data_IF_985578220372
#
_entry.id   IF_985578220372
#
_cell.length_a   1.000
_cell.length_b   1.000
_cell.length_c   1.000
_cell.angle_alpha   90.00
_cell.angle_beta   90.00
_cell.angle_gamma   90.00
#
_symmetry.space_group_name_H-M   'P 1'
#
loop_
_entity.id
_entity.type
_entity.pdbx_description
1 polymer ?
#
# COMPACT_ATOMS: atom_id res chain seq x y z
N UNK A 1 14.25 22.50 7.25
CA UNK A 1 12.96 21.27 7.64
C UNK A 1 11.94 21.21 5.80
N UNK A 2 12.65 19.94 5.11
CA UNK A 2 11.56 20.27 4.29
C UNK A 2 10.01 19.14 4.29
N UNK A 3 8.81 19.68 4.54
CA UNK A 3 7.95 19.31 4.57
C UNK A 3 7.65 18.17 3.22
N UNK A 4 8.38 16.90 3.51
CA UNK A 4 7.38 15.68 2.92
C UNK A 4 6.45 15.78 2.33
N UNK A 5 6.04 16.43 1.11
CA UNK A 5 4.65 15.99 1.25
C UNK A 5 4.22 14.62 0.67
N UNK A 6 2.72 14.60 0.65
CA UNK A 6 2.44 12.76 0.27
C UNK A 6 2.54 12.59 -0.96
N UNK A 7 2.20 13.68 -1.88
CA UNK A 7 2.68 13.13 -3.23
C UNK A 7 3.95 12.53 -3.59
N UNK A 8 5.07 13.16 -2.79
CA UNK A 8 6.31 13.10 -2.75
C UNK A 8 6.73 11.44 -2.00
N UNK A 9 6.04 11.19 -1.24
CA UNK A 9 5.85 10.17 -0.52
C UNK A 9 5.19 8.71 -1.83
N UNK A 10 4.19 9.03 -1.92
CA UNK A 10 3.86 8.08 -3.22
C UNK A 10 4.35 7.82 -5.03
N UNK A 11 4.78 9.06 -4.97
CA UNK A 11 5.74 8.94 -5.88
C UNK A 11 6.98 7.63 -5.51
N UNK A 12 7.84 8.18 -4.50
CA UNK A 12 8.50 7.12 -3.76
C UNK A 12 7.96 5.58 -3.61
N UNK A 13 6.55 5.48 -3.39
CA UNK A 13 6.04 4.50 -2.93
C UNK A 13 5.91 3.52 -4.55
N UNK A 14 5.95 4.28 -5.29
CA UNK A 14 5.86 3.93 -6.66
C UNK A 14 6.94 3.56 -7.25
N UNK A 15 8.05 3.91 -7.10
CA UNK A 15 9.53 3.77 -7.70
C UNK A 15 9.99 2.82 -7.17
N UNK A 16 9.31 1.95 -5.94
CA UNK A 16 9.91 0.82 -5.17
C UNK A 16 11.25 1.03 -4.68
N UNK A 17 11.76 0.08 -4.01
CA UNK A 17 13.01 0.49 -3.61
C UNK A 17 14.31 0.46 -5.03
N UNK A 18 15.01 1.14 -5.22
CA UNK A 18 16.34 1.13 -5.56
C UNK A 18 17.02 -0.17 -5.54
N UNK A 19 17.15 -1.29 -5.53
CA UNK A 19 17.19 -2.57 -5.94
C UNK A 19 18.84 -2.25 -6.81
N UNK A 20 19.64 -2.34 -6.36
CA UNK A 20 20.95 -1.89 -6.90
C UNK A 20 21.13 -3.52 -7.72
N UNK A 21 21.15 -3.15 -9.11
CA UNK A 21 21.02 -4.43 -9.74
C UNK A 21 23.06 -4.74 -9.91
N UNK A 22 23.23 -5.74 -8.53
CA UNK A 22 24.22 -7.06 -8.63
C UNK A 22 24.33 -7.81 -10.09
N UNK A 23 24.97 -7.31 -10.76
CA UNK A 23 25.88 -8.21 -11.67
C UNK A 23 26.18 -10.19 -11.39
N UNK A 24 25.30 -10.98 -12.22
CA UNK A 24 25.38 -12.45 -12.03
C UNK A 24 25.11 -12.78 -13.27
N UNK A 25 25.95 -13.19 -14.00
CA UNK A 25 25.83 -13.76 -15.54
C UNK A 25 24.88 -15.35 -15.19
N UNK A 26 24.00 -15.83 -16.30
CA UNK A 26 23.51 -16.78 -16.91
C UNK A 26 23.40 -17.71 -17.34
N UNK A 27 24.19 -18.89 -17.80
CA UNK A 27 24.08 -19.23 -19.02
C UNK A 27 22.92 -19.87 -19.95
N UNK A 28 23.18 -20.08 -21.19
CA UNK A 28 22.42 -20.26 -22.33
C UNK A 28 21.07 -21.57 -21.82
N UNK A 29 19.61 -21.62 -21.79
CA UNK A 29 19.16 -23.22 -21.58
C UNK A 29 17.95 -22.74 -22.76
N UNK A 30 17.77 -23.77 -23.94
CA UNK A 30 17.06 -23.52 -24.99
C UNK A 30 15.29 -23.31 -24.80
N UNK A 31 14.69 -23.20 -25.85
CA UNK A 31 13.34 -22.33 -25.71
C UNK A 31 12.42 -23.76 -26.09
N UNK A 32 11.57 -24.01 -24.41
CA UNK A 32 10.74 -24.80 -24.27
C UNK A 32 9.48 -23.77 -24.29
N UNK A 33 8.10 -24.31 -24.93
CA UNK A 33 7.17 -23.96 -25.36
C UNK A 33 6.37 -22.78 -24.23
N UNK A 34 6.32 -21.73 -24.80
CA UNK A 34 5.42 -21.27 -23.44
C UNK A 34 4.27 -21.15 -23.73
N UNK A 35 3.85 -21.96 -22.68
CA UNK A 35 2.24 -21.79 -22.34
C UNK A 35 2.42 -19.95 -21.31
N UNK A 36 0.79 -19.38 -21.77
CA UNK A 36 1.04 -18.30 -21.05
C UNK A 36 1.08 -18.33 -19.89
N UNK A 37 2.00 -18.03 -19.20
CA UNK A 37 2.58 -18.39 -17.27
C UNK A 37 2.12 -17.16 -17.04
N UNK A 38 0.54 -16.86 -16.29
CA UNK A 38 0.11 -16.20 -15.42
C UNK A 38 1.13 -15.60 -14.26
N UNK A 39 1.38 -14.20 -14.14
CA UNK A 39 2.47 -13.77 -13.51
C UNK A 39 2.58 -14.68 -12.33
N UNK A 40 3.61 -15.33 -12.00
CA UNK A 40 3.50 -15.79 -10.54
C UNK A 40 3.63 -14.72 -9.60
N UNK A 41 3.13 -14.46 -8.76
CA UNK A 41 3.09 -13.28 -7.58
C UNK A 41 4.39 -13.55 -6.86
N UNK A 42 5.59 -12.84 -6.63
CA UNK A 42 6.91 -13.32 -6.28
C UNK A 42 6.26 -13.56 -4.65
N UNK A 43 6.86 -14.67 -4.62
CA UNK A 43 6.13 -15.19 -2.83
C UNK A 43 6.93 -14.01 -1.86
N UNK A 44 5.95 -13.65 -1.37
CA UNK A 44 6.36 -13.15 -0.20
C UNK A 44 7.02 -14.29 1.09
N UNK A 45 8.03 -14.76 1.34
CA UNK A 45 8.41 -14.99 2.75
C UNK A 45 8.84 -13.85 3.59
N UNK A 46 7.54 -13.06 4.19
CA UNK A 46 7.24 -12.28 5.03
C UNK A 46 5.69 -12.59 5.94
N UNK A 47 6.74 -13.54 7.29
CA UNK A 47 5.24 -13.73 8.32
C UNK A 47 3.66 -12.73 7.89
N UNK A 48 2.57 -13.08 7.93
CA UNK A 48 1.76 -12.13 7.62
C UNK A 48 1.93 -10.98 8.64
N UNK A 49 2.06 -9.57 8.08
CA UNK A 49 2.16 -8.73 8.94
C UNK A 49 0.98 -8.16 10.18
N UNK A 50 1.54 -8.35 11.08
CA UNK A 50 1.10 -8.54 12.94
C UNK A 50 0.48 -6.82 12.68
N UNK A 51 -1.03 -6.77 13.40
CA UNK A 51 -1.35 -5.68 13.79
C UNK A 51 -0.38 -4.44 14.45
N UNK A 52 0.51 -4.86 15.01
CA UNK A 52 1.75 -4.19 15.39
C UNK A 52 2.38 -3.13 14.39
N UNK A 53 2.96 -4.12 13.49
CA UNK A 53 3.54 -4.00 11.98
C UNK A 53 3.12 -2.65 11.32
N UNK A 54 1.58 -2.74 11.34
CA UNK A 54 0.33 -1.92 10.60
C UNK A 54 0.46 -1.11 10.92
N UNK A 55 0.11 -0.69 12.24
CA UNK A 55 -0.18 0.55 13.73
C UNK A 55 1.11 1.41 13.47
N UNK A 56 2.82 0.62 13.15
CA UNK A 56 3.77 1.44 13.47
C UNK A 56 4.52 2.44 11.67
N UNK A 57 3.78 1.40 11.17
CA UNK A 57 4.10 2.07 9.50
C UNK A 57 2.66 2.78 9.51
N UNK A 58 2.15 3.01 9.83
CA UNK A 58 0.89 4.17 9.42
C UNK A 58 1.34 5.46 10.12
N UNK A 59 2.04 4.89 11.25
CA UNK A 59 2.35 6.09 12.26
C UNK A 59 3.35 6.94 11.58
N UNK A 60 4.14 6.56 10.73
CA UNK A 60 5.28 6.83 9.97
C UNK A 60 4.91 7.38 8.68
N UNK A 61 3.66 7.51 8.22
CA UNK A 61 2.76 8.18 7.61
C UNK A 61 2.84 9.73 7.42
N UNK A 62 2.55 11.01 6.44
CA UNK A 62 2.87 12.26 6.77
C UNK A 62 1.57 12.09 7.02
N UNK A 63 0.63 12.58 8.20
CA UNK A 63 -0.18 13.37 8.23
C UNK A 63 -0.91 14.12 7.14
N UNK A 64 -2.37 13.74 7.21
CA UNK A 64 -3.18 14.29 6.13
C UNK A 64 -2.74 13.66 4.86
N UNK A 65 -2.38 12.53 4.86
CA UNK A 65 -2.45 11.56 3.82
C UNK A 65 -3.88 10.50 3.13
N UNK A 66 -4.08 10.78 2.38
CA UNK A 66 -5.10 9.72 2.04
C UNK A 66 -4.87 8.44 2.12
N UNK A 67 -5.74 7.99 2.88
CA UNK A 67 -5.37 6.09 3.28
C UNK A 67 -6.76 5.53 2.81
N UNK A 68 -6.49 4.05 1.85
CA UNK A 68 -7.61 3.41 1.39
C UNK A 68 -7.22 2.15 1.67
N UNK A 69 -8.68 0.70 1.84
CA UNK A 69 -8.10 -0.37 2.38
C UNK A 69 -7.35 -1.25 1.06
N UNK A 70 -7.92 -0.21 -0.50
CA UNK A 70 -6.50 -0.94 -1.25
C UNK A 70 -4.90 -0.39 -1.46
N UNK A 71 -5.17 0.59 -0.89
CA UNK A 71 -3.52 0.84 -0.26
C UNK A 71 -2.99 -0.04 0.66
N UNK A 72 -3.55 -0.29 1.78
CA UNK A 72 -3.06 -1.14 2.53
C UNK A 72 -3.15 -2.60 2.36
N UNK A 73 -4.22 -2.85 1.84
CA UNK A 73 -3.70 -4.62 1.03
C UNK A 73 -2.71 -4.72 -0.40
N UNK A 74 -2.42 -3.24 -0.89
CA UNK A 74 -1.02 -3.59 -1.84
C UNK A 74 -0.28 -3.37 -0.64
N UNK A 75 0.04 -2.32 -0.03
CA UNK A 75 1.27 -2.19 1.42
C UNK A 75 1.37 -3.39 1.61
N UNK A 76 0.90 -4.21 2.44
CA UNK A 76 1.29 -5.10 3.37
C UNK A 76 0.89 -6.89 2.74
N UNK A 77 0.54 -6.61 1.45
CA UNK A 77 0.33 -7.91 0.37
C UNK A 77 -1.32 -8.79 1.06
N UNK A 78 -2.44 -7.90 1.81
CA UNK A 78 -3.03 -8.70 2.22
C UNK A 78 -4.44 -8.78 1.68
N UNK A 79 -5.42 -9.31 1.83
CA UNK A 79 -7.22 -9.65 0.86
C UNK A 79 -7.34 -8.17 1.13
N UNK A 80 -8.64 -7.55 0.77
CA UNK A 80 -8.96 -6.28 0.94
C UNK A 80 -9.91 -6.59 1.88
N UNK A 81 -10.54 -7.80 2.29
CA UNK A 81 -11.43 -7.64 3.43
C UNK A 81 -10.62 -7.45 5.11
N UNK A 82 -9.53 -7.99 5.48
CA UNK A 82 -8.43 -8.24 6.10
C UNK A 82 -8.09 -6.32 6.20
N UNK A 83 -7.50 -6.17 5.02
CA UNK A 83 -7.36 -4.38 4.96
C UNK A 83 -8.25 -3.49 4.98
N UNK A 84 -9.31 -3.71 4.97
CA UNK A 84 -10.57 -3.09 5.64
C UNK A 84 -11.11 -3.05 6.96
N UNK A 85 -10.96 -4.20 7.66
CA UNK A 85 -10.58 -4.05 9.08
C UNK A 85 -9.85 -3.39 9.56
N UNK A 86 -8.59 -3.78 9.50
CA UNK A 86 -7.40 -3.06 9.23
C UNK A 86 -7.46 -1.26 9.52
N UNK A 87 -8.28 -0.92 8.62
CA UNK A 87 -8.52 0.24 8.35
C UNK A 87 -9.38 1.07 9.33
N UNK A 88 -10.63 0.13 9.42
CA UNK A 88 -11.43 0.35 10.13
C UNK A 88 -11.23 0.27 11.86
N UNK A 89 -10.03 -0.55 12.13
CA UNK A 89 -9.34 -0.52 13.56
C UNK A 89 -7.96 1.07 13.58
N UNK A 90 -7.53 1.31 12.41
CA UNK A 90 -6.82 2.68 12.50
C UNK A 90 -7.98 3.60 13.03
N UNK A 91 -9.04 3.25 12.85
CA UNK A 91 -9.87 4.45 12.46
C UNK A 91 -10.20 4.78 14.10
N UNK A 92 -11.19 3.62 14.84
CA UNK A 92 -10.51 3.68 15.91
C UNK A 92 -9.55 3.83 17.22
N UNK A 93 -8.53 3.63 16.55
CA UNK A 93 -6.97 4.38 17.37
C UNK A 93 -7.05 5.68 17.32
N UNK A 94 -7.87 6.27 16.52
CA UNK A 94 -7.60 7.60 16.53
C UNK A 94 -6.48 8.10 15.21
N UNK A 95 -6.13 6.96 14.42
CA UNK A 95 -4.79 7.54 13.95
C UNK A 95 -5.43 8.10 12.47
N UNK A 96 -6.70 7.54 11.93
CA UNK A 96 -7.04 8.02 10.87
C UNK A 96 -8.36 8.83 11.29
N UNK A 97 -8.41 10.14 10.59
CA UNK A 97 -9.23 10.63 10.46
C UNK A 97 -10.45 10.63 9.05
N UNK A 98 -11.73 10.48 9.68
CA UNK A 98 -12.60 10.50 8.54
C UNK A 98 -13.19 11.79 8.32
N UNK A 99 -13.31 12.34 6.89
CA UNK A 99 -14.11 13.37 6.47
C UNK A 99 -15.07 13.24 5.32
N UNK A 100 -16.27 13.63 5.61
CA UNK A 100 -17.07 13.45 4.18
C UNK A 100 -17.17 14.72 3.72
N UNK A 101 -16.64 13.97 2.16
CA UNK A 101 -16.44 15.12 1.01
C UNK A 101 -17.83 15.93 0.99
N UNK A 102 -17.84 16.85 0.37
CA UNK A 102 -19.11 17.96 -0.35
C UNK A 102 -20.20 16.86 -1.09
N UNK A 103 -20.89 16.79 -1.20
CA UNK A 103 -22.18 15.87 -2.22
C UNK A 103 -21.87 15.66 -3.36
N UNK A 104 -21.45 14.71 -3.84
CA UNK A 104 -21.45 14.88 -5.66
C UNK A 104 -22.85 15.04 -5.99
N UNK A 105 -22.79 15.96 -7.86
CA UNK A 105 -24.29 16.03 -8.15
C UNK A 105 -25.40 15.14 -7.98
N UNK A 106 -25.14 14.27 -8.14
CA UNK A 106 -25.88 13.43 -7.16
C UNK A 106 -26.47 12.96 -5.56
N UNK A 107 -25.98 14.17 -5.00
CA UNK A 107 -26.66 13.58 -3.67
C UNK A 107 -25.64 12.93 -2.96
N UNK A 108 -24.42 12.13 -3.77
CA UNK A 108 -23.53 10.46 -2.63
C UNK A 108 -22.47 11.65 -2.24
N UNK A 109 -22.36 11.48 -0.68
CA UNK A 109 -21.30 11.57 -0.05
C UNK A 109 -20.59 10.90 -0.19
N UNK A 110 -19.15 11.44 -0.73
CA UNK A 110 -17.75 10.54 -0.24
C UNK A 110 -16.88 10.52 1.16
N UNK A 111 -17.15 9.21 1.41
CA UNK A 111 -16.47 9.47 2.70
C UNK A 111 -14.34 8.78 2.20
N UNK A 112 -14.11 10.34 2.88
CA UNK A 112 -12.15 10.40 2.27
C UNK A 112 -11.52 10.14 4.22
N UNK A 113 -10.38 9.08 3.75
CA UNK A 113 -9.80 8.73 5.11
C UNK A 113 -8.87 9.31 5.12
N UNK A 114 -8.10 10.38 6.06
CA UNK A 114 -6.76 11.25 6.29
C UNK A 114 -6.01 10.50 7.55
N UNK A 115 -4.83 9.86 7.16
CA UNK A 115 -3.80 10.21 8.59
C UNK A 115 -3.59 11.30 9.25
N UNK A 116 -4.27 10.93 10.48
CA UNK A 116 -4.03 12.13 11.73
C UNK A 116 -2.64 12.45 12.02
#
# INVERSE_FOLDING_TARGET
>A
MERLTWRTWWDRLRRGPDIAEGSGVVPFIPPRRILPVRPTPPSPVLSPPTWSTVLRTVRQWPSGMPITSDLLAQRFGVGRGQAWRWLQRLERAGLVRVVLGPPDRHGTRRKQRFVS
#
